data_IF_094296974417
#
_entry.id   IF_094296974417
#
_cell.length_a   1.000
_cell.length_b   1.000
_cell.length_c   1.000
_cell.angle_alpha   90.00
_cell.angle_beta   90.00
_cell.angle_gamma   90.00
#
_symmetry.space_group_name_H-M   'P 1'
#
loop_
_entity.id
_entity.type
_entity.pdbx_description
1 polymer ?
#
# COMPACT_ATOMS: atom_id res chain seq x y z
N UNK A 1 -15.77 16.94 7.37
CA UNK A 1 -15.95 16.23 6.22
C UNK A 1 -15.74 14.73 5.63
N UNK A 2 -16.69 13.67 5.91
CA UNK A 2 -15.60 12.27 5.97
C UNK A 2 -14.80 12.19 4.64
N UNK A 3 -13.16 11.78 4.94
CA UNK A 3 -12.27 11.67 4.20
C UNK A 3 -12.56 10.16 3.87
N UNK A 4 -12.64 9.88 2.63
CA UNK A 4 -12.35 8.72 2.17
C UNK A 4 -11.02 8.11 2.30
N UNK A 5 -10.72 6.84 2.49
CA UNK A 5 -9.20 6.48 2.97
C UNK A 5 -9.26 5.46 1.94
N UNK A 6 -8.61 4.91 1.17
CA UNK A 6 -8.77 3.51 0.59
C UNK A 6 -7.51 2.57 1.24
N UNK A 7 -7.28 1.80 1.73
CA UNK A 7 -6.51 0.78 2.26
C UNK A 7 -6.70 -0.30 1.54
N UNK A 8 -5.24 -0.13 0.75
CA UNK A 8 -5.12 -1.52 -0.15
C UNK A 8 -4.19 -2.78 0.36
N UNK A 9 -4.42 -3.62 1.45
CA UNK A 9 -3.60 -4.81 1.29
C UNK A 9 -3.71 -6.19 0.36
N UNK A 10 -2.51 -6.04 -0.56
CA UNK A 10 -2.71 -7.43 -1.09
C UNK A 10 -2.60 -8.31 -0.39
N UNK A 11 -3.66 -9.40 -0.75
CA UNK A 11 -4.02 -10.29 -0.86
C UNK A 11 -4.39 -11.46 -1.62
N UNK A 12 -4.28 -12.13 -2.36
CA UNK A 12 -4.57 -13.43 -3.67
C UNK A 12 -6.61 -13.61 -3.18
N UNK A 13 -7.10 -13.76 -3.63
CA UNK A 13 -8.14 -14.27 -3.84
C UNK A 13 -8.81 -15.10 -2.44
N UNK A 14 -8.10 -15.91 -2.16
CA UNK A 14 -8.30 -16.69 -0.80
C UNK A 14 -8.01 -16.18 0.48
N UNK A 15 -7.35 -15.31 0.51
CA UNK A 15 -6.48 -14.36 1.46
C UNK A 15 -7.27 -12.77 1.89
N UNK A 16 -7.98 -12.36 1.17
CA UNK A 16 -8.60 -11.45 1.04
C UNK A 16 -9.98 -11.25 1.98
N UNK A 17 -10.38 -11.84 2.45
CA UNK A 17 -11.51 -12.59 3.32
C UNK A 17 -11.00 -12.54 4.66
N UNK A 18 -10.18 -13.34 4.53
CA UNK A 18 -8.69 -13.08 6.39
C UNK A 18 -8.07 -12.17 6.41
N UNK A 19 -7.99 -11.24 5.17
CA UNK A 19 -8.28 -9.74 5.64
C UNK A 19 -8.55 -9.04 6.02
N UNK A 20 -10.08 -9.27 5.38
CA UNK A 20 -10.80 -8.14 5.98
C UNK A 20 -11.30 -8.76 7.30
N UNK A 21 -11.33 -9.89 7.56
CA UNK A 21 -11.45 -10.36 9.33
C UNK A 21 -10.67 -10.07 10.26
N UNK A 22 -9.02 -9.92 9.49
CA UNK A 22 -8.25 -9.71 10.72
C UNK A 22 -7.90 -7.73 10.42
N UNK A 23 -8.12 -7.05 9.96
CA UNK A 23 -8.72 -5.51 9.70
C UNK A 23 -9.71 -5.19 10.63
N UNK A 24 -10.74 -6.47 10.86
CA UNK A 24 -11.49 -5.93 12.00
C UNK A 24 -11.21 -6.00 13.41
N UNK A 25 -10.84 -7.43 13.19
CA UNK A 25 -9.94 -7.65 14.56
C UNK A 25 -9.09 -6.99 15.25
N UNK A 26 -8.32 -6.21 14.58
CA UNK A 26 -6.98 -5.13 14.36
C UNK A 26 -8.07 -3.90 15.06
N UNK A 27 -9.03 -3.50 14.11
CA UNK A 27 -9.56 -2.10 14.57
C UNK A 27 -10.36 -2.49 16.02
N UNK A 28 -10.74 -3.63 16.11
CA UNK A 28 -11.53 -3.47 17.36
C UNK A 28 -10.60 -3.77 18.73
N UNK A 29 -9.03 -4.22 18.88
CA UNK A 29 -8.14 -4.23 19.58
C UNK A 29 -7.60 -2.53 19.58
N UNK A 30 -7.68 -1.98 18.97
CA UNK A 30 -7.04 -0.58 19.10
C UNK A 30 -8.00 0.31 18.88
N UNK A 31 -9.39 0.12 19.49
CA UNK A 31 -10.82 0.61 19.68
C UNK A 31 -11.04 2.16 18.71
N UNK A 32 -10.83 1.77 17.10
CA UNK A 32 -10.88 2.07 16.22
C UNK A 32 -11.69 1.42 15.33
N UNK A 33 -12.66 2.41 14.16
CA UNK A 33 -13.70 2.11 13.60
C UNK A 33 -12.96 0.95 12.60
N UNK A 34 -13.86 -0.11 12.15
CA UNK A 34 -13.39 -0.74 11.07
C UNK A 34 -13.60 -0.09 9.46
N UNK A 35 -12.82 -0.07 8.52
CA UNK A 35 -12.81 0.62 7.44
C UNK A 35 -13.39 -0.32 6.37
N UNK A 36 -14.86 0.03 5.23
CA UNK A 36 -15.25 -0.40 4.60
C UNK A 36 -13.69 -1.15 3.60
N UNK A 37 -14.13 -2.32 4.00
CA UNK A 37 -13.39 -3.49 3.24
C UNK A 37 -13.58 -3.98 1.44
N UNK A 38 -13.58 -3.54 0.54
CA UNK A 38 -13.64 -4.34 -0.62
C UNK A 38 -12.96 -5.28 -1.06
N UNK A 39 -12.82 -6.48 -1.44
CA UNK A 39 -12.53 -7.79 -1.89
C UNK A 39 -11.94 -7.74 -3.65
N UNK A 40 -12.68 -6.30 -4.11
CA UNK A 40 -12.54 -6.23 -5.95
C UNK A 40 -11.13 -5.86 -5.69
N UNK A 41 -10.76 -6.38 -6.89
CA UNK A 41 -9.01 -5.65 -7.46
C UNK A 41 -9.63 -4.52 -8.19
N UNK A 42 -9.00 -3.42 -7.16
CA UNK A 42 -9.63 -1.98 -7.94
C UNK A 42 -8.25 -1.80 -8.88
N UNK A 43 -6.96 -2.40 -8.65
CA UNK A 43 -6.13 -1.98 -10.13
C UNK A 43 -6.55 -1.97 -11.47
N UNK A 44 -6.66 -1.13 -12.31
CA UNK A 44 -6.58 -0.58 -13.37
C UNK A 44 -8.10 -0.09 -13.53
N UNK A 45 -8.96 0.12 -12.40
CA UNK A 45 -10.41 0.61 -12.90
C UNK A 45 -10.47 1.84 -12.53
N UNK A 46 -11.51 2.14 -13.23
CA UNK A 46 -11.78 4.09 -12.93
C UNK A 46 -11.41 4.37 -11.45
N UNK A 47 -10.41 5.24 -11.32
CA UNK A 47 -10.11 6.04 -10.56
C UNK A 47 -11.26 6.40 -9.46
N UNK A 48 -11.96 6.45 -8.56
CA UNK A 48 -12.72 7.11 -7.46
C UNK A 48 -12.35 7.76 -6.82
N UNK A 49 -13.34 9.09 -6.18
CA UNK A 49 -12.51 10.25 -5.58
C UNK A 49 -11.27 9.57 -3.80
N UNK A 50 -10.54 9.07 -4.04
CA UNK A 50 -9.79 8.69 -2.64
C UNK A 50 -8.90 10.13 -2.64
N UNK A 51 -8.99 10.53 -1.13
CA UNK A 51 -8.22 11.85 -1.12
C UNK A 51 -6.83 11.19 -0.71
N UNK A 52 -6.73 9.92 -0.40
CA UNK A 52 -5.74 9.05 0.02
C UNK A 52 -5.94 7.72 0.10
N UNK A 53 -4.83 7.31 -0.82
CA UNK A 53 -4.08 5.76 -0.78
C UNK A 53 -3.43 4.91 -0.18
N UNK A 54 -3.20 4.32 0.64
CA UNK A 54 -2.20 3.84 1.49
C UNK A 54 -1.97 2.05 1.11
N UNK A 55 -0.47 2.12 0.66
CA UNK A 55 -0.30 0.72 0.03
C UNK A 55 0.69 -0.04 1.38
N UNK A 56 0.22 -1.23 1.31
CA UNK A 56 1.18 -2.05 2.21
C UNK A 56 1.52 -3.68 0.93
N UNK A 57 2.65 -3.55 0.91
CA UNK A 57 3.12 -4.95 0.26
C UNK A 57 2.78 -5.57 -0.89
N UNK A 58 2.88 -4.55 -2.00
CA UNK A 58 2.04 -4.87 -3.15
C UNK A 58 3.18 -4.85 -4.42
N UNK A 59 4.82 -5.07 -3.92
CA UNK A 59 5.89 -4.54 -4.59
C UNK A 59 6.32 -6.09 -4.46
N UNK A 60 5.92 -6.81 -5.28
CA UNK A 60 6.37 -8.58 -4.19
C UNK A 60 6.12 -9.47 -6.41
N UNK A 61 5.28 -8.55 -7.01
CA UNK A 61 5.62 -9.26 -8.55
C UNK A 61 5.46 -7.87 -9.60
N UNK A 62 6.08 -8.41 -10.43
CA UNK A 62 6.52 -7.14 -11.75
C UNK A 62 5.51 -6.80 -12.16
N UNK A 63 4.16 -7.88 -12.66
CA UNK A 63 3.40 -7.29 -13.42
C UNK A 63 2.31 -6.85 -12.27
N UNK A 64 2.33 -7.01 -11.12
CA UNK A 64 1.56 -6.15 -10.56
C UNK A 64 2.07 -4.97 -10.17
N UNK A 65 3.15 -4.62 -9.90
CA UNK A 65 3.52 -3.52 -9.71
C UNK A 65 4.02 -2.64 -10.86
N UNK A 66 3.92 -2.78 -11.97
CA UNK A 66 3.95 -1.99 -13.59
C UNK A 66 2.27 -2.04 -13.80
N UNK A 67 1.06 -2.73 -13.47
CA UNK A 67 -0.34 -2.08 -13.42
C UNK A 67 -0.58 -1.22 -12.22
N UNK A 68 -0.12 -1.39 -11.15
CA UNK A 68 -0.77 -0.69 -10.17
C UNK A 68 0.25 0.79 -10.69
N UNK A 69 1.74 0.75 -10.86
CA UNK A 69 2.08 1.87 -11.56
C UNK A 69 1.36 3.13 -12.32
N UNK A 70 0.56 2.30 -13.50
CA UNK A 70 -0.05 3.48 -14.59
C UNK A 70 -1.44 3.71 -13.53
N UNK A 71 -2.27 2.74 -12.65
CA UNK A 71 -3.42 3.43 -11.98
C UNK A 71 -3.18 4.20 -10.88
N UNK A 72 -2.53 4.34 -10.31
CA UNK A 72 -2.02 5.28 -9.45
C UNK A 72 -1.53 6.51 -9.93
N UNK A 73 -0.69 6.39 -11.22
CA UNK A 73 0.03 7.65 -11.64
C UNK A 73 -1.90 8.41 -12.17
N UNK A 74 -2.94 7.68 -12.78
CA UNK A 74 -4.30 7.97 -13.19
C UNK A 74 -4.87 8.28 -11.52
N UNK A 75 -5.09 7.81 -11.01
CA UNK A 75 -5.76 8.43 -9.37
C UNK A 75 -5.25 9.31 -9.31
N UNK A 76 -4.15 9.65 -8.97
CA UNK A 76 -3.14 11.10 -8.64
C UNK A 76 -3.56 12.11 -9.84
N UNK A 77 -3.43 12.20 -10.98
CA UNK A 77 -3.29 13.18 -12.23
C UNK A 77 -4.87 13.23 -12.25
N UNK A 78 -5.90 12.42 -12.09
CA UNK A 78 -7.60 12.93 -12.08
C UNK A 78 -8.30 13.31 -10.41
N UNK A 79 -7.71 13.06 -9.70
CA UNK A 79 -8.49 13.29 -8.11
C UNK A 79 -7.38 13.75 -7.25
N UNK A 80 -6.22 14.21 -7.53
CA UNK A 80 -5.24 14.57 -6.89
C UNK A 80 -4.78 13.87 -5.76
N UNK A 81 -4.90 12.58 -5.92
CA UNK A 81 -4.84 11.65 -4.70
C UNK A 81 -3.75 11.71 -4.34
N UNK A 82 -3.55 11.52 -2.80
CA UNK A 82 -2.36 11.27 -2.02
C UNK A 82 -1.74 9.75 -1.80
N UNK A 83 -0.64 9.10 -2.12
CA UNK A 83 -0.57 8.26 -2.18
C UNK A 83 0.82 7.64 -1.05
N UNK A 84 0.78 7.01 0.11
CA UNK A 84 1.72 6.63 0.76
C UNK A 84 1.13 5.01 0.66
N UNK A 85 3.06 4.62 0.77
CA UNK A 85 3.71 2.95 0.56
C UNK A 85 4.48 2.66 1.54
N UNK A 86 3.68 2.03 2.18
CA UNK A 86 4.65 0.83 3.48
C UNK A 86 5.08 -0.46 3.05
N UNK A 87 6.56 -0.23 2.65
CA UNK A 87 7.08 -1.63 2.07
C UNK A 87 8.59 -2.45 2.92
N UNK A 88 8.96 -2.95 3.55
CA UNK A 88 10.18 -3.39 3.84
C UNK A 88 11.55 -3.16 2.69
N UNK A 89 10.82 -3.22 1.22
CA UNK A 89 12.28 -2.73 0.38
C UNK A 89 12.18 -3.99 -0.49
N UNK A 90 11.44 -4.32 -0.87
CA UNK A 90 11.65 -5.91 -2.05
C UNK A 90 12.48 -5.49 -3.58
N UNK A 91 12.94 -5.98 -3.93
CA UNK A 91 13.50 -5.50 -5.21
C UNK A 91 13.25 -5.02 -5.84
N UNK A 92 11.56 -5.71 -6.74
CA UNK A 92 11.01 -4.84 -7.20
C UNK A 92 10.41 -3.17 -7.08
N UNK A 93 10.53 -3.71 -5.54
CA UNK A 93 10.41 -1.89 -4.93
C UNK A 93 11.68 -0.86 -5.12
N UNK A 94 12.74 -1.71 -5.07
CA UNK A 94 13.97 -0.67 -5.47
C UNK A 94 14.35 -0.59 -6.48
N UNK A 95 13.75 -1.42 -7.92
CA UNK A 95 13.51 -0.84 -9.45
C UNK A 95 12.86 0.49 -9.43
N UNK A 96 11.92 0.19 -9.11
CA UNK A 96 10.56 1.41 -8.42
C UNK A 96 11.10 3.05 -8.15
N UNK A 97 11.90 2.45 -6.90
CA UNK A 97 12.67 3.68 -6.22
C UNK A 97 13.61 4.18 -7.42
N UNK A 98 14.08 3.69 -8.20
CA UNK A 98 15.48 4.18 -8.81
C UNK A 98 14.85 4.98 -9.58
N UNK A 99 13.08 4.90 -9.79
CA UNK A 99 12.78 5.91 -10.76
C UNK A 99 12.30 7.62 -10.09
N UNK A 100 13.17 7.68 -9.18
CA UNK A 100 12.65 8.89 -8.38
C UNK A 100 11.15 9.26 -8.27
N UNK A 101 10.19 8.14 -8.52
CA UNK A 101 8.93 8.54 -7.87
C UNK A 101 8.76 8.30 -6.31
N UNK A 102 9.39 7.66 -6.19
CA UNK A 102 9.53 7.87 -4.61
C UNK A 102 10.19 8.72 -3.38
N UNK A 103 9.65 9.39 -2.58
CA UNK A 103 10.53 10.17 -1.64
C UNK A 103 10.28 9.68 -0.28
N UNK A 104 11.21 8.81 0.27
CA UNK A 104 11.09 8.54 1.73
C UNK A 104 10.63 9.52 2.93
N UNK A 105 9.62 9.33 3.13
CA UNK A 105 8.90 10.34 4.27
C UNK A 105 9.42 9.54 6.00
N UNK A 106 9.55 8.54 5.68
CA UNK A 106 9.90 7.61 7.25
C UNK A 106 10.72 6.32 7.86
N UNK A 107 11.30 6.65 8.28
CA UNK A 107 11.87 5.09 8.31
C UNK A 107 11.41 4.65 10.34
N UNK A 108 11.38 2.92 10.38
CA UNK A 108 11.22 2.63 11.27
C UNK A 108 12.14 1.51 11.42
N UNK A 109 12.80 0.70 12.56
CA UNK A 109 13.31 -0.11 12.71
C UNK A 109 12.57 -1.28 13.10
N UNK A 110 12.63 -2.71 12.56
CA UNK A 110 11.82 -3.64 12.91
C UNK A 110 12.09 -4.53 14.13
N UNK A 111 10.56 -4.71 14.70
CA UNK A 111 11.34 -5.77 15.82
C UNK A 111 11.90 -7.17 15.82
N UNK A 112 12.87 -7.71 16.29
CA UNK A 112 13.79 -8.97 16.28
C UNK A 112 12.55 -10.08 15.42
N UNK A 113 11.58 -10.35 16.20
CA UNK A 113 10.77 -11.40 15.52
C UNK A 113 10.13 -10.82 14.02
N UNK A 114 9.73 -9.75 13.70
CA UNK A 114 9.67 -9.40 12.27
C UNK A 114 10.71 -9.36 11.33
N UNK A 115 11.83 -9.24 11.76
CA UNK A 115 13.46 -9.41 11.08
C UNK A 115 13.46 -10.88 10.63
N UNK A 116 13.05 -11.63 10.76
CA UNK A 116 12.92 -13.23 10.98
C UNK A 116 12.32 -13.58 9.80
N UNK A 117 11.35 -13.15 9.93
CA UNK A 117 9.87 -13.22 8.57
C UNK A 117 10.26 -12.35 7.50
N UNK A 118 10.92 -11.68 7.38
CA UNK A 118 11.63 -10.61 6.57
C UNK A 118 12.66 -10.60 5.73
N UNK A 119 13.26 -12.38 5.97
CA UNK A 119 14.40 -12.09 5.25
C UNK A 119 15.73 -11.58 5.27
N UNK A 120 15.51 -11.10 7.03
CA UNK A 120 16.81 -10.08 7.64
C UNK A 120 16.83 -8.89 7.72
N UNK A 121 15.59 -8.57 6.70
CA UNK A 121 15.44 -6.96 6.61
C UNK A 121 15.37 -5.96 7.86
N UNK A 122 16.03 -5.33 8.48
CA UNK A 122 15.87 -4.59 9.76
C UNK A 122 15.36 -3.26 9.95
N UNK A 123 14.65 -2.70 9.02
CA UNK A 123 14.19 -1.38 9.02
C UNK A 123 12.68 -1.48 7.74
N UNK A 124 11.43 -0.99 8.54
CA UNK A 124 10.81 -0.66 6.93
C UNK A 124 10.50 0.71 6.70
N UNK A 125 10.08 1.58 5.57
CA UNK A 125 9.99 2.69 5.62
C UNK A 125 8.53 3.05 4.80
N UNK A 126 8.07 4.55 5.05
CA UNK A 126 6.94 4.99 4.76
C UNK A 126 7.35 5.81 3.18
N UNK A 127 7.20 6.04 2.26
CA UNK A 127 7.44 6.49 1.25
C UNK A 127 6.14 7.00 0.36
N UNK A 128 6.25 8.37 0.36
CA UNK A 128 5.20 8.97 -0.55
C UNK A 128 5.20 8.57 -2.25
N UNK A 129 4.92 7.96 -2.68
CA UNK A 129 4.31 8.16 -4.50
C UNK A 129 4.24 9.23 -5.00
N UNK A 130 4.89 9.83 -5.95
CA UNK A 130 4.76 11.18 -6.84
C UNK A 130 5.39 10.63 -7.85
N UNK A 131 4.36 9.93 -8.74
CA UNK A 131 4.74 10.08 -10.18
C UNK A 131 5.75 11.43 -10.78
N UNK A 132 6.97 11.40 -11.75
CA UNK A 132 7.24 12.64 -12.13
C UNK A 132 6.26 13.14 -13.11
N UNK A 133 6.19 14.75 -13.54
CA UNK A 133 5.14 15.74 -14.06
C UNK A 133 5.70 15.34 -15.56
#
# INVERSE_FOLDING_TARGET
GSGAFLWVMSLTPVHTYVAGVAVRMNCELNGVEPPVCVTDNLIGSEPEDFQVILLGDMFYDDALAASLHSWLDRCIKSQGTKVLIGDPGRTQFEDFSSTNVLRRLAQFELPESVREENYGLSCSSVWRYHPEL
#
